data_IF_642140484500
#
_entry.id   IF_642140484500
#
_cell.length_a   1.000
_cell.length_b   1.000
_cell.length_c   1.000
_cell.angle_alpha   90.00
_cell.angle_beta   90.00
_cell.angle_gamma   90.00
#
_symmetry.space_group_name_H-M   'P 1'
#
loop_
_entity.id
_entity.type
_entity.pdbx_description
1 polymer ?
#
# COMPACT_ATOMS: atom_id res chain seq x y z
N UNK A 1 48.06 -6.92 38.14
CA UNK A 1 47.03 -7.56 36.08
C UNK A 1 45.97 -7.24 36.15
N UNK A 2 44.76 -7.24 37.31
CA UNK A 2 43.42 -6.82 36.99
C UNK A 2 43.24 -5.25 35.92
N UNK A 3 43.97 -4.65 36.82
CA UNK A 3 43.80 -2.89 36.04
C UNK A 3 43.99 -3.21 34.41
N UNK A 4 44.67 -3.93 34.18
CA UNK A 4 45.27 -4.14 32.64
C UNK A 4 44.02 -4.74 31.80
N UNK A 5 43.35 -5.98 32.34
CA UNK A 5 42.28 -6.99 31.86
C UNK A 5 41.35 -5.95 31.92
N UNK A 6 41.39 -5.45 33.43
CA UNK A 6 39.73 -4.64 32.87
C UNK A 6 39.71 -3.49 31.68
N UNK A 7 40.76 -2.68 31.69
CA UNK A 7 40.99 -1.90 30.51
C UNK A 7 40.59 -2.32 29.11
N UNK A 8 41.46 -3.61 28.99
CA UNK A 8 41.07 -4.51 28.09
C UNK A 8 39.52 -4.97 27.70
N UNK A 9 38.57 -5.47 28.63
CA UNK A 9 37.38 -5.66 28.79
C UNK A 9 36.24 -4.61 29.07
N UNK A 10 37.25 -2.97 28.81
CA UNK A 10 36.24 -2.09 28.97
C UNK A 10 36.76 -1.09 27.39
N UNK A 11 37.86 -1.81 26.83
CA UNK A 11 37.44 -0.99 24.69
C UNK A 11 37.19 -2.07 24.43
N UNK A 12 36.98 -3.45 24.53
CA UNK A 12 36.66 -4.45 23.78
C UNK A 12 34.62 -4.86 24.43
N UNK A 13 34.47 -3.98 25.01
CA UNK A 13 33.20 -3.95 25.36
C UNK A 13 32.72 -3.85 24.03
N UNK A 14 31.54 -5.00 23.33
CA UNK A 14 31.03 -4.02 22.09
C UNK A 14 29.78 -3.81 22.65
N UNK A 15 29.92 -1.98 22.28
CA UNK A 15 28.77 -0.98 22.04
C UNK A 15 27.43 -1.52 22.38
N UNK A 16 26.51 -3.06 21.23
CA UNK A 16 25.99 -3.42 20.66
C UNK A 16 26.34 -5.13 20.78
N UNK A 17 25.16 -5.72 21.76
CA UNK A 17 25.54 -6.92 22.01
C UNK A 17 24.92 -7.77 20.90
N UNK A 18 23.78 -7.54 20.06
CA UNK A 18 22.82 -7.95 18.91
C UNK A 18 23.13 -7.64 17.67
N UNK A 19 23.05 -8.53 16.83
CA UNK A 19 23.24 -8.09 15.10
C UNK A 19 21.99 -8.65 14.44
N UNK A 20 21.30 -8.31 13.48
CA UNK A 20 20.26 -9.05 12.54
C UNK A 20 20.96 -9.58 11.77
N UNK A 21 19.86 -11.16 11.65
CA UNK A 21 20.41 -12.29 10.45
C UNK A 21 19.46 -11.76 9.44
N UNK A 22 20.36 -11.30 8.55
CA UNK A 22 20.02 -11.03 6.82
C UNK A 22 19.87 -12.15 6.44
N UNK A 23 19.60 -13.35 6.90
CA UNK A 23 19.16 -14.26 5.57
C UNK A 23 17.23 -14.07 5.03
N UNK A 24 17.58 -14.60 4.13
CA UNK A 24 15.85 -14.71 3.89
C UNK A 24 15.55 -16.11 4.55
N UNK A 25 14.39 -16.03 5.45
CA UNK A 25 13.59 -15.05 5.73
C UNK A 25 13.85 -14.38 6.56
N UNK A 26 14.03 -13.06 5.85
CA UNK A 26 14.37 -11.96 7.26
C UNK A 26 13.54 -12.04 8.43
N UNK A 27 12.26 -11.91 8.78
CA UNK A 27 11.25 -12.02 9.53
C UNK A 27 10.75 -13.58 9.24
N UNK A 28 10.19 -14.60 10.38
CA UNK A 28 9.82 -15.66 10.69
C UNK A 28 8.43 -15.57 11.15
N UNK A 29 7.61 -16.15 10.54
CA UNK A 29 6.44 -16.08 11.53
C UNK A 29 5.87 -15.09 12.54
N UNK A 30 6.35 -13.39 12.10
CA UNK A 30 6.20 -12.28 12.58
C UNK A 30 7.56 -11.80 13.40
N UNK A 31 8.89 -12.85 13.57
CA UNK A 31 9.85 -12.89 14.34
C UNK A 31 11.29 -12.10 13.52
N UNK A 32 11.98 -11.27 14.26
CA UNK A 32 14.03 -11.13 13.83
C UNK A 32 14.23 -11.85 14.57
N UNK A 33 15.27 -12.37 13.78
CA UNK A 33 16.56 -13.50 14.90
C UNK A 33 17.52 -12.65 14.59
N UNK A 34 17.60 -12.56 15.96
CA UNK A 34 18.65 -11.63 16.52
C UNK A 34 20.18 -12.55 17.02
N UNK A 35 21.20 -12.45 16.40
CA UNK A 35 22.28 -13.31 17.10
C UNK A 35 23.08 -12.29 17.49
N UNK A 36 23.25 -12.94 18.83
CA UNK A 36 24.34 -12.50 20.17
C UNK A 36 25.79 -12.45 19.59
N UNK A 37 26.44 -11.49 19.90
CA UNK A 37 27.99 -11.24 19.39
C UNK A 37 28.84 -12.13 20.20
N UNK A 38 29.61 -12.91 19.61
CA UNK A 38 30.73 -13.90 20.34
C UNK A 38 30.00 -15.23 20.57
N UNK A 39 28.50 -15.51 20.50
CA UNK A 39 27.62 -16.55 20.85
C UNK A 39 27.18 -17.39 19.52
N UNK A 40 26.77 -18.56 20.36
CA UNK A 40 25.63 -19.73 19.57
C UNK A 40 24.45 -18.95 19.75
N UNK A 41 24.48 -17.83 20.46
CA UNK A 41 22.85 -17.46 21.17
C UNK A 41 22.26 -16.82 19.74
N UNK A 42 20.90 -17.12 20.00
CA UNK A 42 19.84 -16.22 18.91
C UNK A 42 18.54 -15.67 20.04
N UNK A 43 18.08 -14.69 19.62
CA UNK A 43 16.78 -13.81 20.41
C UNK A 43 15.69 -13.81 19.10
N UNK A 44 14.17 -14.61 19.45
CA UNK A 44 13.50 -14.07 18.53
C UNK A 44 13.06 -12.82 19.24
N UNK A 45 12.62 -11.54 18.41
CA UNK A 45 11.93 -10.62 19.14
C UNK A 45 11.03 -9.98 17.66
N UNK A 46 9.71 -9.46 17.83
CA UNK A 46 9.05 -8.25 17.57
C UNK A 46 9.25 -7.41 17.12
N UNK A 47 8.93 -6.58 16.30
CA UNK A 47 9.44 -5.30 15.88
C UNK A 47 9.03 -4.74 16.96
N UNK A 48 7.96 -4.93 18.06
CA UNK A 48 6.80 -3.91 19.11
C UNK A 48 8.36 -4.35 20.28
N UNK A 49 8.46 -5.97 20.48
CA UNK A 49 9.21 -6.02 21.54
C UNK A 49 10.63 -5.32 21.18
N UNK A 50 11.00 -5.19 20.41
CA UNK A 50 12.78 -4.36 19.92
C UNK A 50 12.39 -2.93 20.03
N UNK A 51 11.49 -2.40 20.15
CA UNK A 51 10.90 -0.90 19.74
C UNK A 51 10.83 -0.28 21.24
N UNK A 52 9.79 -1.25 21.68
CA UNK A 52 9.19 -0.83 23.31
C UNK A 52 9.81 -1.38 24.28
N UNK A 53 11.43 -1.97 24.19
CA UNK A 53 12.17 -2.19 25.51
C UNK A 53 13.47 -1.76 25.14
N UNK A 54 14.37 -2.56 26.32
CA UNK A 54 15.71 -2.03 26.38
C UNK A 54 16.29 -2.79 25.58
N UNK A 55 15.83 -3.60 24.93
CA UNK A 55 16.24 -4.01 23.70
C UNK A 55 17.18 -3.37 22.42
N UNK A 56 16.01 -2.21 22.14
CA UNK A 56 16.93 -1.53 20.96
C UNK A 56 18.10 -1.06 21.51
N UNK A 57 18.91 -0.70 22.53
CA UNK A 57 20.03 -0.05 23.25
C UNK A 57 20.95 -1.14 22.36
N UNK A 58 20.84 -2.48 22.90
CA UNK A 58 21.91 -3.76 22.76
C UNK A 58 21.87 -4.01 21.18
N UNK A 59 20.95 -3.51 20.62
CA UNK A 59 21.10 -4.02 18.95
C UNK A 59 21.92 -2.93 17.53
N UNK A 60 22.94 -3.41 17.05
CA UNK A 60 23.16 -2.17 16.12
C UNK A 60 22.45 -0.91 15.75
N UNK A 61 22.76 0.11 15.31
CA UNK A 61 21.41 0.98 14.94
C UNK A 61 21.52 0.84 13.44
N UNK A 62 22.37 0.26 12.19
CA UNK A 62 22.12 -0.41 10.98
C UNK A 62 21.41 -1.11 10.75
N UNK A 63 21.30 -2.10 12.07
CA UNK A 63 20.02 -3.69 11.59
C UNK A 63 18.89 -2.70 12.48
N UNK A 64 18.50 -1.81 13.08
CA UNK A 64 17.61 -1.11 13.55
C UNK A 64 16.76 -0.25 12.65
N UNK A 65 17.85 0.39 11.87
CA UNK A 65 17.25 1.28 10.41
C UNK A 65 16.78 0.20 9.64
N UNK A 66 17.34 -0.93 9.56
CA UNK A 66 16.92 -2.05 8.29
C UNK A 66 15.71 -2.69 8.49
N UNK A 67 15.28 -2.96 10.07
CA UNK A 67 13.76 -3.50 10.67
C UNK A 67 13.09 -2.40 10.56
N UNK A 68 13.46 -0.87 11.04
CA UNK A 68 12.40 0.00 10.29
C UNK A 68 11.85 0.19 8.88
N UNK A 69 12.74 0.10 8.14
CA UNK A 69 12.67 0.39 6.48
C UNK A 69 11.72 -1.18 6.29
N UNK A 70 12.05 -2.30 6.91
CA UNK A 70 11.07 -3.56 6.35
C UNK A 70 9.92 -3.77 6.78
N UNK A 71 9.82 -3.25 8.12
CA UNK A 71 8.18 -2.85 8.81
C UNK A 71 7.44 -1.97 7.84
N UNK A 72 7.65 -0.98 7.52
CA UNK A 72 7.33 0.09 6.54
C UNK A 72 7.04 -0.20 5.66
N UNK A 73 7.74 -0.77 4.59
CA UNK A 73 7.70 -2.01 3.10
C UNK A 73 6.49 -2.94 3.50
N UNK A 74 6.76 -3.54 4.22
CA UNK A 74 5.39 -4.69 4.48
C UNK A 74 3.84 -3.57 5.01
N UNK A 75 3.76 -2.93 5.65
CA UNK A 75 2.89 -1.84 6.25
C UNK A 75 2.48 -1.62 4.88
N UNK A 76 3.31 -0.99 3.64
CA UNK A 76 2.60 -0.49 2.77
C UNK A 76 2.18 -1.51 1.40
N UNK A 77 2.87 -3.04 1.56
CA UNK A 77 2.39 -3.60 0.60
C UNK A 77 0.51 -4.31 1.50
N UNK A 78 0.86 -4.44 2.41
CA UNK A 78 -0.72 -4.30 3.00
C UNK A 78 -1.39 -3.50 3.05
N UNK A 79 -1.12 -2.38 2.88
CA UNK A 79 -2.19 -1.28 2.49
C UNK A 79 -2.90 -1.05 0.97
N UNK A 80 -1.72 -1.75 0.00
CA UNK A 80 -2.07 -1.69 -1.42
C UNK A 80 -4.00 -2.10 -1.63
N UNK A 81 -4.33 -1.44 -2.21
CA UNK A 81 -5.48 -1.93 -2.64
C UNK A 81 -5.55 -3.15 -4.20
N UNK A 82 -6.16 -4.18 -3.95
CA UNK A 82 -6.18 -4.73 -4.65
C UNK A 82 -8.06 -4.86 -5.32
N UNK A 83 -8.13 -5.01 -6.78
CA UNK A 83 -9.22 -4.87 -7.45
C UNK A 83 -10.07 -6.54 -7.39
N UNK A 84 -11.02 -7.26 -6.37
CA UNK A 84 -11.65 -8.04 -6.62
C UNK A 84 -12.93 -8.66 -7.62
N UNK A 85 -13.96 -7.51 -7.79
CA UNK A 85 -14.56 -7.93 -8.57
C UNK A 85 -14.90 -6.47 -9.20
N UNK A 86 -15.49 -6.44 -10.53
CA UNK A 86 -15.63 -5.42 -11.83
C UNK A 86 -17.10 -5.93 -12.06
N UNK A 87 -18.18 -4.78 -11.43
CA UNK A 87 -18.87 -5.11 -12.38
C UNK A 87 -19.96 -3.83 -13.90
N UNK A 88 -20.89 -4.80 -14.42
CA UNK A 88 -21.17 -3.67 -15.51
C UNK A 88 -21.54 -2.42 -15.12
N UNK A 89 -21.91 -2.36 -13.87
CA UNK A 89 -22.41 -0.43 -13.58
C UNK A 89 -21.40 0.32 -13.24
N UNK A 90 -20.24 -0.43 -13.71
CA UNK A 90 -18.80 0.69 -13.00
C UNK A 90 -18.72 0.54 -11.65
N UNK A 91 -18.98 -0.49 -10.50
CA UNK A 91 -19.15 -0.59 -9.60
C UNK A 91 -17.57 -1.57 -9.27
N UNK A 92 -16.97 -1.43 -8.42
CA UNK A 92 -15.71 -1.96 -7.88
C UNK A 92 -15.28 -2.40 -6.59
N UNK A 93 -14.92 -3.97 -6.19
CA UNK A 93 -15.29 -4.47 -5.10
C UNK A 93 -13.22 -4.35 -4.76
N UNK A 94 -12.79 -3.15 -3.73
CA UNK A 94 -11.70 -3.34 -3.80
C UNK A 94 -11.54 -3.17 -2.08
N UNK A 95 -10.13 -4.36 -2.11
CA UNK A 95 -9.82 -4.97 -1.10
C UNK A 95 -8.62 -4.58 -0.38
N UNK A 96 -7.64 -4.37 0.43
CA UNK A 96 -6.52 -4.72 1.05
C UNK A 96 -6.38 -5.65 2.65
N UNK A 97 -5.44 -5.68 2.99
CA UNK A 97 -4.60 -6.40 4.14
C UNK A 97 -5.73 -6.27 5.46
N UNK A 98 -6.60 -4.75 5.38
CA UNK A 98 -7.12 -4.56 6.59
C UNK A 98 -8.80 -4.50 6.55
N UNK A 99 -9.35 -3.87 5.14
CA UNK A 99 -10.44 -3.57 4.70
C UNK A 99 -11.00 -3.89 3.43
N UNK A 100 -12.45 -4.36 3.05
CA UNK A 100 -12.94 -4.35 1.93
C UNK A 100 -14.17 -3.32 1.64
N UNK A 101 -14.57 -3.09 0.52
CA UNK A 101 -15.78 -2.18 -0.14
C UNK A 101 -15.55 -2.10 -1.49
N UNK A 102 -16.84 -1.75 -1.29
CA UNK A 102 -17.35 -1.61 -2.73
C UNK A 102 -17.78 0.45 -3.01
N UNK A 103 -16.90 0.48 -3.66
CA UNK A 103 -16.95 1.68 -4.54
C UNK A 103 -17.68 2.01 -5.77
N UNK A 104 -18.21 3.08 -6.21
CA UNK A 104 -17.84 3.25 -8.01
C UNK A 104 -16.70 3.66 -8.59
N UNK A 105 -16.71 3.58 -9.79
CA UNK A 105 -15.24 3.63 -10.74
C UNK A 105 -15.12 5.48 -10.58
N UNK A 106 -16.18 6.43 -10.61
CA UNK A 106 -15.70 8.00 -10.35
C UNK A 106 -15.29 8.35 -9.24
N UNK A 107 -16.33 7.79 -7.97
CA UNK A 107 -15.84 7.84 -6.77
C UNK A 107 -14.26 7.54 -6.39
N UNK A 108 -14.16 6.32 -6.53
CA UNK A 108 -12.52 5.66 -6.58
C UNK A 108 -11.51 6.76 -7.56
N UNK A 109 -11.87 7.16 -8.73
CA UNK A 109 -10.47 8.17 -9.16
C UNK A 109 -10.61 9.53 -8.25
N UNK A 110 -11.56 10.07 -7.82
CA UNK A 110 -11.88 11.05 -6.81
C UNK A 110 -11.15 10.84 -5.41
N UNK A 111 -11.25 9.82 -4.73
CA UNK A 111 -10.02 9.21 -2.95
C UNK A 111 -8.80 9.25 -3.64
N UNK A 112 -8.13 10.31 -3.59
CA UNK A 112 -6.64 10.39 -3.51
C UNK A 112 -5.78 9.36 -2.82
N UNK A 113 -6.97 8.95 -1.60
CA UNK A 113 -6.13 7.81 -0.84
C UNK A 113 -6.12 6.53 -1.26
N UNK A 114 -7.04 6.38 -1.99
CA UNK A 114 -6.95 4.77 -2.68
C UNK A 114 -6.33 4.64 -3.81
N UNK A 115 -6.72 6.16 -4.91
CA UNK A 115 -5.68 6.19 -6.24
C UNK A 115 -4.23 6.11 -5.85
N UNK A 116 -3.71 6.30 -4.78
CA UNK A 116 -2.36 6.28 -4.53
C UNK A 116 -1.89 5.11 -4.41
N UNK A 117 -2.60 3.69 -3.93
CA UNK A 117 -2.68 2.55 -3.10
C UNK A 117 -3.02 1.51 -4.44
N UNK A 118 -3.59 2.21 -5.35
CA UNK A 118 -4.50 0.83 -6.15
C UNK A 118 -2.79 0.85 -7.52
N UNK A 119 -2.80 0.00 -7.92
CA UNK A 119 -1.93 -0.47 -9.11
C UNK A 119 -2.42 0.75 -10.21
N UNK A 120 -1.17 0.98 -10.56
CA UNK A 120 -1.67 2.47 -12.03
C UNK A 120 -2.14 1.65 -12.85
N UNK A 121 -2.03 0.73 -13.43
CA UNK A 121 -3.01 -0.53 -14.79
C UNK A 121 -4.34 -0.41 -14.32
N UNK A 122 -4.53 -0.77 -12.95
CA UNK A 122 -6.03 -0.91 -12.52
C UNK A 122 -7.07 0.16 -12.89
N UNK A 123 -5.58 1.50 -12.38
CA UNK A 123 -6.21 3.03 -12.26
C UNK A 123 -6.21 3.23 -14.07
N UNK A 124 -5.59 2.55 -14.97
CA UNK A 124 -5.82 3.39 -15.76
C UNK A 124 -7.03 2.92 -16.72
N UNK A 125 -7.84 1.54 -16.07
CA UNK A 125 -8.35 0.58 -17.31
C UNK A 125 -9.43 1.26 -16.44
N UNK A 126 -9.87 1.64 -15.18
CA UNK A 126 -10.98 2.52 -14.62
C UNK A 126 -11.59 3.59 -14.83
N UNK A 127 -10.16 4.63 -15.23
CA UNK A 127 -10.46 5.51 -15.78
C UNK A 127 -10.96 5.86 -17.28
N UNK A 128 -10.55 4.78 -18.13
CA UNK A 128 -11.08 4.49 -19.73
C UNK A 128 -12.29 4.02 -19.41
N UNK A 129 -12.63 3.40 -18.49
CA UNK A 129 -14.15 2.75 -18.86
C UNK A 129 -15.37 3.76 -18.28
N UNK A 130 -14.53 4.36 -17.03
CA UNK A 130 -15.67 5.34 -16.73
C UNK A 130 -15.84 6.47 -17.50
N UNK A 131 -14.73 6.83 -18.32
CA UNK A 131 -14.91 8.22 -19.61
C UNK A 131 -15.14 7.69 -20.45
N UNK A 132 -15.39 6.78 -20.78
CA UNK A 132 -16.21 6.15 -21.90
C UNK A 132 -17.33 5.91 -21.93
N UNK A 133 -18.08 5.56 -20.11
CA UNK A 133 -19.29 5.61 -20.29
C UNK A 133 -20.15 7.16 -20.19
N UNK A 134 -19.57 7.52 -19.20
CA UNK A 134 -19.84 9.11 -19.28
C UNK A 134 -19.51 10.12 -20.82
N UNK A 135 -19.06 9.95 -21.40
CA UNK A 135 -19.33 10.39 -23.01
C UNK A 135 -19.92 9.82 -23.46
N UNK A 136 -20.70 8.41 -23.99
CA UNK A 136 -21.53 7.83 -24.41
C UNK A 136 -22.94 8.52 -23.84
N UNK A 137 -23.19 8.59 -22.21
CA UNK A 137 -24.47 9.05 -22.27
C UNK A 137 -24.46 10.90 -21.99
N UNK A 138 -23.39 11.32 -22.43
CA UNK A 138 -23.28 13.03 -22.95
C UNK A 138 -23.81 12.87 -24.34
N UNK A 139 -23.31 11.82 -25.20
CA UNK A 139 -23.71 11.81 -26.73
C UNK A 139 -24.86 11.62 -27.18
N UNK A 140 -25.39 10.67 -25.91
CA UNK A 140 -26.81 10.38 -25.98
C UNK A 140 -28.15 11.47 -25.78
N UNK A 141 -27.45 11.90 -25.17
CA UNK A 141 -28.16 13.99 -24.50
C UNK A 141 -28.18 14.21 -25.62
N UNK A 142 -26.90 14.78 -25.93
CA UNK A 142 -27.12 15.94 -27.07
C UNK A 142 -28.20 15.32 -28.43
N UNK A 143 -27.92 13.85 -29.01
CA UNK A 143 -28.83 13.22 -29.90
C UNK A 143 -30.58 13.41 -29.47
N UNK A 144 -30.70 13.41 -28.61
CA UNK A 144 -32.00 13.61 -27.89
C UNK A 144 -32.48 14.62 -28.46
N UNK A 145 -31.74 15.50 -27.42
CA UNK A 145 -31.82 17.15 -27.33
C UNK A 145 -32.24 17.20 -29.52
N UNK A 146 -31.15 17.13 -30.10
CA UNK A 146 -31.24 17.68 -31.57
C UNK A 146 -32.66 17.06 -32.29
N UNK A 147 -32.97 15.48 -31.93
CA UNK A 147 -34.47 15.11 -32.21
C UNK A 147 -35.51 16.00 -31.90
N UNK A 148 -35.59 16.00 -30.39
CA UNK A 148 -36.95 17.05 -30.14
C UNK A 148 -36.78 18.43 -31.38
N UNK A 149 -36.07 18.63 -31.47
CA UNK A 149 -35.75 20.45 -32.17
C UNK A 149 -36.24 19.89 -33.79
N UNK A 150 -36.10 19.14 -34.32
CA UNK A 150 -36.44 18.63 -35.66
C UNK A 150 -37.67 18.33 -35.78
N UNK A 151 -38.68 18.42 -35.09
CA UNK A 151 -39.54 17.79 -34.85
C UNK A 151 -40.95 18.64 -34.73
N UNK A 152 -40.74 20.14 -34.95
CA UNK A 152 -41.60 21.22 -35.59
C UNK A 152 -41.78 21.26 -36.89
N UNK A 153 -42.79 20.32 -37.33
CA UNK A 153 -43.27 20.36 -38.63
C UNK A 153 -43.81 21.82 -39.35
N UNK A 154 -43.37 22.08 -39.81
CA UNK A 154 -43.92 23.32 -40.83
C UNK A 154 -44.99 22.84 -41.74
N UNK A 155 -46.08 23.16 -41.14
CA UNK A 155 -47.19 22.56 -41.84
C UNK A 155 -47.95 23.58 -42.99
N UNK A 156 -46.91 23.28 -43.81
CA UNK A 156 -47.16 24.39 -45.38
C UNK A 156 -48.51 23.69 -46.24
N UNK A 157 -49.71 23.90 -45.81
CA UNK A 157 -51.10 24.10 -46.35
C UNK A 157 -50.36 24.53 -48.33
N UNK A 158 -50.80 23.74 -48.88
CA UNK A 158 -50.76 24.58 -50.58
C UNK A 158 -52.55 24.59 -50.41
N UNK A 159 -52.88 26.23 -51.11
CA UNK A 159 -54.22 26.39 -50.68
C UNK A 159 -54.01 26.50 -52.83
N UNK A 160 -55.21 26.00 -53.15
CA UNK A 160 -55.49 26.03 -54.67
C UNK A 160 -56.39 26.96 -54.82
#
# INVERSE_FOLDING_TARGET
MEKIIDFFKKIFKPRYIYSLQKFEPIKENGFYILKELGTHTCIKATAEDIFDSELLYNINPIDIIFITRFEEHEMREKQKFEIIEERRDLSFTIKNSYFSRKINGKELLMDKNIVEKLDPASLIKIAYMSGLKDGRKISDEISRAEKIKSSKHTKLKVIK
#
